data_IF_677388725528
#
_entry.id   IF_677388725528
#
_cell.length_a   1.000
_cell.length_b   1.000
_cell.length_c   1.000
_cell.angle_alpha   90.00
_cell.angle_beta   90.00
_cell.angle_gamma   90.00
#
_symmetry.space_group_name_H-M   'P 1'
#
loop_
_entity.id
_entity.type
_entity.pdbx_description
1 polymer ?
#
# COMPACT_ATOMS: atom_id res chain seq x y z
N UNK A 1 -22.52 25.79 34.18
CA UNK A 1 -21.82 25.26 33.21
C UNK A 1 -20.49 25.68 33.28
N UNK A 2 -19.65 24.95 34.17
CA UNK A 2 -17.99 25.14 34.61
C UNK A 2 -17.30 25.08 33.22
N UNK A 3 -16.22 26.44 33.42
CA UNK A 3 -15.16 26.22 32.63
C UNK A 3 -14.63 25.12 31.64
N UNK A 4 -14.23 24.16 33.29
CA UNK A 4 -13.55 22.90 32.59
C UNK A 4 -14.53 21.89 31.77
N UNK A 5 -15.71 22.02 31.43
CA UNK A 5 -16.12 21.41 30.69
C UNK A 5 -16.29 21.52 29.35
N UNK A 6 -16.09 23.26 29.08
CA UNK A 6 -15.75 23.42 27.79
C UNK A 6 -14.36 23.66 27.58
N UNK A 7 -13.23 23.23 27.97
CA UNK A 7 -12.04 22.96 28.50
C UNK A 7 -11.61 21.76 27.96
N UNK A 8 -12.49 20.92 29.01
CA UNK A 8 -12.50 19.06 28.29
C UNK A 8 -12.80 19.10 26.84
N UNK A 9 -13.86 19.49 26.26
CA UNK A 9 -14.32 19.37 24.93
C UNK A 9 -13.40 19.95 23.54
N UNK A 10 -12.74 20.56 24.48
CA UNK A 10 -11.98 22.10 23.20
C UNK A 10 -10.77 20.80 23.45
N UNK A 11 -10.47 20.03 24.22
CA UNK A 11 -9.08 18.86 23.91
C UNK A 11 -9.05 17.76 23.22
N UNK A 12 -10.72 17.48 23.67
CA UNK A 12 -11.06 16.03 23.02
C UNK A 12 -11.17 16.83 21.39
N UNK A 13 -11.81 17.27 20.87
CA UNK A 13 -12.01 17.96 19.56
C UNK A 13 -10.59 17.80 18.89
N UNK A 14 -9.76 18.67 19.77
CA UNK A 14 -8.53 18.76 19.41
C UNK A 14 -7.56 17.83 18.60
N UNK A 15 -7.78 16.37 20.13
CA UNK A 15 -6.79 15.16 19.70
C UNK A 15 -7.95 14.40 19.27
N UNK A 16 -8.93 14.44 18.64
CA UNK A 16 -9.71 13.72 17.67
C UNK A 16 -9.57 14.03 15.87
N UNK A 17 -9.12 15.61 16.09
CA UNK A 17 -8.57 16.43 14.71
C UNK A 17 -6.54 15.92 14.70
N UNK A 18 -6.11 15.94 15.52
CA UNK A 18 -4.55 15.22 15.37
C UNK A 18 -4.70 13.72 15.14
N UNK A 19 -5.89 12.99 15.83
CA UNK A 19 -5.68 11.57 15.19
C UNK A 19 -5.69 11.36 13.64
N UNK A 20 -6.80 12.05 13.04
CA UNK A 20 -7.29 12.29 11.90
C UNK A 20 -5.76 12.80 10.76
N UNK A 21 -5.54 13.87 11.15
CA UNK A 21 -3.91 13.99 10.39
C UNK A 21 -3.42 12.88 10.15
N UNK A 22 -2.89 12.57 11.41
CA UNK A 22 -1.85 10.99 11.49
C UNK A 22 -1.99 9.58 11.13
N UNK A 23 -3.58 9.53 11.25
CA UNK A 23 -4.17 8.69 10.72
C UNK A 23 -4.30 8.94 8.94
N UNK A 24 -4.36 10.12 8.18
CA UNK A 24 -4.14 10.38 6.65
C UNK A 24 -2.76 10.40 6.23
N UNK A 25 -1.64 11.05 7.47
CA UNK A 25 -0.22 11.06 6.70
C UNK A 25 0.27 9.49 6.75
N UNK A 26 -0.43 8.39 7.72
CA UNK A 26 0.17 6.91 7.94
C UNK A 26 -0.58 6.51 6.58
N UNK A 27 -1.72 6.30 6.16
CA UNK A 27 -2.41 6.19 5.22
C UNK A 27 -1.47 6.53 3.28
N UNK A 28 -1.23 7.63 3.88
CA UNK A 28 -0.21 8.46 2.59
C UNK A 28 0.61 7.70 2.47
N UNK A 29 1.33 7.22 3.58
CA UNK A 29 3.05 6.96 3.29
C UNK A 29 2.86 5.60 3.02
N UNK A 30 1.31 4.68 3.58
CA UNK A 30 1.30 2.96 3.18
C UNK A 30 0.88 2.96 1.81
N UNK A 31 0.48 3.94 1.12
CA UNK A 31 0.08 4.06 -0.08
C UNK A 31 1.48 4.06 -1.27
N UNK A 32 2.04 5.29 -0.68
CA UNK A 32 3.66 5.39 -1.58
C UNK A 32 4.47 4.37 -1.15
N UNK A 33 4.78 3.53 -0.21
CA UNK A 33 5.46 2.73 0.05
C UNK A 33 4.86 1.31 -1.01
N UNK A 34 3.58 1.00 -0.71
CA UNK A 34 3.19 0.26 -1.65
C UNK A 34 3.66 0.35 -3.21
N UNK A 35 3.23 1.60 -3.77
CA UNK A 35 3.66 1.89 -4.79
C UNK A 35 5.02 2.07 -5.22
N UNK A 36 5.71 2.51 -4.57
CA UNK A 36 7.62 2.11 -4.75
C UNK A 36 7.65 0.64 -4.37
N UNK A 37 7.43 -0.54 -4.21
CA UNK A 37 7.33 -1.36 -4.29
C UNK A 37 6.65 -2.16 -5.69
N UNK A 38 5.35 -1.63 -5.67
CA UNK A 38 4.88 -2.19 -7.18
C UNK A 38 6.47 -2.02 -8.56
N UNK A 39 6.64 0.06 -8.23
CA UNK A 39 7.52 0.31 -9.14
C UNK A 39 9.30 -0.21 -8.88
N UNK A 40 9.79 -0.65 -7.71
CA UNK A 40 10.69 -1.98 -7.82
C UNK A 40 10.73 -3.23 -8.57
N UNK A 41 9.51 -3.21 -8.15
CA UNK A 41 8.92 -5.18 -8.52
C UNK A 41 9.37 -5.04 -10.10
N UNK A 42 8.55 -3.86 -10.75
CA UNK A 42 8.53 -3.99 -12.35
C UNK A 42 9.53 -3.79 -12.88
N UNK A 43 10.82 -2.89 -12.07
CA UNK A 43 12.11 -2.69 -12.49
C UNK A 43 13.17 -4.43 -12.55
N UNK A 44 12.83 -5.06 -11.69
CA UNK A 44 13.80 -6.29 -10.82
C UNK A 44 12.88 -7.41 -12.29
N UNK A 45 11.16 -6.82 -12.66
CA UNK A 45 11.29 -8.04 -13.78
C UNK A 45 11.64 -7.88 -15.26
N UNK A 46 11.71 -6.63 -15.54
CA UNK A 46 12.45 -5.35 -16.36
C UNK A 46 14.04 -6.05 -16.73
N UNK A 47 14.69 -6.76 -15.84
CA UNK A 47 16.69 -7.08 -15.45
C UNK A 47 16.52 -8.50 -15.75
N UNK A 48 15.31 -9.17 -15.49
CA UNK A 48 15.03 -10.68 -15.12
C UNK A 48 15.19 -11.21 -16.36
N UNK A 49 16.35 -12.01 -16.41
CA UNK A 49 16.49 -13.01 -17.82
C UNK A 49 15.79 -14.08 -18.12
N UNK A 50 14.93 -14.66 -16.90
CA UNK A 50 14.43 -16.08 -16.23
C UNK A 50 13.28 -16.11 -17.46
N UNK A 51 13.28 -16.75 -18.58
CA UNK A 51 11.22 -16.59 -19.36
C UNK A 51 10.09 -16.82 -18.52
N UNK A 52 10.57 -17.97 -17.61
CA UNK A 52 8.93 -17.78 -16.56
C UNK A 52 8.79 -16.50 -15.59
N UNK A 53 9.77 -15.48 -15.32
CA UNK A 53 9.19 -14.58 -14.54
C UNK A 53 8.59 -13.77 -15.81
N UNK A 54 8.92 -13.26 -16.92
CA UNK A 54 8.56 -12.69 -18.01
C UNK A 54 6.84 -13.56 -18.24
N UNK A 55 6.96 -14.45 -18.19
CA UNK A 55 5.38 -15.28 -18.51
C UNK A 55 4.75 -14.85 -17.26
N UNK A 56 5.01 -14.71 -16.61
CA UNK A 56 4.03 -14.85 -14.87
C UNK A 56 3.53 -13.37 -15.06
N UNK A 57 4.33 -12.46 -15.42
CA UNK A 57 4.07 -11.14 -15.62
C UNK A 57 3.51 -10.70 -16.09
N UNK A 58 3.45 -11.09 -17.08
CA UNK A 58 2.49 -11.12 -19.12
C UNK A 58 0.64 -11.57 -18.62
N UNK A 59 1.08 -12.52 -17.77
CA UNK A 59 -0.37 -13.10 -16.80
C UNK A 59 -1.38 -12.54 -16.03
N UNK A 60 0.19 -11.83 -15.25
CA UNK A 60 -0.33 -10.63 -13.85
C UNK A 60 -1.13 -9.77 -14.52
N UNK A 61 0.09 -8.70 -15.55
CA UNK A 61 -0.72 -7.47 -16.35
C UNK A 61 -1.95 -8.13 -16.96
N UNK A 62 -2.38 -8.71 -17.92
CA UNK A 62 -3.77 -9.22 -18.37
C UNK A 62 -4.98 -9.37 -17.96
N UNK A 63 -4.76 -10.47 -16.58
CA UNK A 63 -5.99 -11.02 -16.14
C UNK A 63 -6.92 -9.65 -14.92
N UNK A 64 -7.91 -9.55 -14.77
CA UNK A 64 -8.39 -9.04 -14.27
C UNK A 64 -8.74 -9.64 -13.16
N UNK A 65 -8.98 -10.97 -12.91
CA UNK A 65 -9.02 -11.98 -11.74
C UNK A 65 -8.08 -11.57 -10.97
N UNK A 66 -8.13 -11.36 -9.65
CA UNK A 66 -7.60 -10.97 -8.23
C UNK A 66 -6.84 -12.56 -8.11
N UNK A 67 -7.86 -13.34 -7.66
CA UNK A 67 -7.29 -14.72 -7.48
C UNK A 67 -5.78 -15.16 -8.50
N UNK A 68 -6.15 -15.13 -9.38
CA UNK A 68 -5.05 -15.25 -10.44
C UNK A 68 -3.67 -14.17 -10.27
N UNK A 69 -4.27 -13.10 -10.36
CA UNK A 69 -2.86 -12.02 -10.38
C UNK A 69 -2.34 -11.93 -9.04
N UNK A 70 -2.76 -12.66 -7.94
CA UNK A 70 -2.07 -12.80 -6.34
C UNK A 70 -1.67 -14.02 -6.57
N UNK A 71 -1.70 -15.02 -7.03
CA UNK A 71 -0.96 -16.57 -7.44
C UNK A 71 0.17 -15.76 -8.40
N UNK A 72 0.53 -15.11 -9.57
CA UNK A 72 1.17 -15.44 -10.27
C UNK A 72 2.86 -14.20 -9.64
N UNK A 73 2.02 -12.81 -8.79
CA UNK A 73 2.53 -12.66 -7.77
C UNK A 73 3.30 -13.15 -6.82
N UNK A 74 2.97 -13.68 -6.45
CA UNK A 74 3.59 -15.20 -5.60
C UNK A 74 5.00 -15.43 -6.23
N UNK A 75 4.25 -16.49 -7.64
CA UNK A 75 5.75 -17.22 -8.37
C UNK A 75 6.63 -16.06 -8.92
N UNK A 76 6.40 -15.23 -9.42
CA UNK A 76 7.45 -13.80 -9.75
C UNK A 76 8.35 -13.74 -8.31
N UNK A 77 7.86 -13.26 -7.19
CA UNK A 77 8.61 -13.04 -5.65
C UNK A 77 9.20 -14.56 -5.51
N UNK A 78 8.84 -15.51 -5.68
CA UNK A 78 9.34 -16.77 -5.35
C UNK A 78 10.88 -16.64 -6.15
N UNK A 79 10.85 -16.29 -7.24
CA UNK A 79 12.00 -16.71 -8.53
C UNK A 79 13.11 -15.52 -7.85
N UNK A 80 12.57 -13.87 -7.92
CA UNK A 80 13.09 -12.43 -7.92
C UNK A 80 12.99 -12.38 -6.18
#
# INVERSE_FOLDING_TARGET
MTLDETSQRLLASTRESIEQIVNGISNAFRLFGASMDEAVLNIRIKQSRDPKVKKYHQIYRRTKRYRIKKKQLKKIKAIL
#
